data_IF_278386363221
#
_entry.id   IF_278386363221
#
_cell.length_a   1.000
_cell.length_b   1.000
_cell.length_c   1.000
_cell.angle_alpha   90.00
_cell.angle_beta   90.00
_cell.angle_gamma   90.00
#
_symmetry.space_group_name_H-M   'P 1'
#
loop_
_entity.id
_entity.type
_entity.pdbx_description
1 polymer ?
#
# COMPACT_ATOMS: atom_id res chain seq x y z
N UNK A 1 -4.47 -17.56 -16.49
CA UNK A 1 -4.95 -16.57 -16.55
C UNK A 1 -5.82 -15.96 -14.90
N UNK A 2 -6.78 -16.59 -14.94
CA UNK A 2 -7.84 -16.79 -13.77
C UNK A 2 -6.73 -17.20 -12.59
N UNK A 3 -6.30 -18.09 -12.58
CA UNK A 3 -5.63 -18.53 -11.44
C UNK A 3 -4.41 -17.68 -10.67
N UNK A 4 -3.67 -16.96 -11.66
CA UNK A 4 -2.70 -16.14 -10.94
C UNK A 4 -3.65 -14.85 -10.74
N UNK A 5 -4.56 -14.33 -11.19
CA UNK A 5 -5.02 -13.23 -11.18
C UNK A 5 -6.08 -13.77 -9.31
N UNK A 6 -6.20 -14.57 -8.97
CA UNK A 6 -7.34 -15.24 -8.40
C UNK A 6 -6.04 -15.25 -6.82
N UNK A 7 -4.45 -15.62 -7.04
CA UNK A 7 -3.80 -15.46 -5.89
C UNK A 7 -2.99 -14.30 -6.13
N UNK A 8 -3.54 -13.46 -6.95
CA UNK A 8 -1.98 -12.14 -6.65
C UNK A 8 -3.52 -10.38 -6.05
N UNK A 9 -4.56 -10.74 -6.53
CA UNK A 9 -6.03 -9.87 -6.11
C UNK A 9 -5.85 -9.76 -4.64
N UNK A 10 -5.59 -10.95 -3.74
CA UNK A 10 -6.28 -10.89 -2.42
C UNK A 10 -4.87 -9.82 -1.89
N UNK A 11 -3.40 -10.25 -2.12
CA UNK A 11 -2.23 -10.05 -1.60
C UNK A 11 -2.49 -8.47 -2.39
N UNK A 12 -2.42 -7.98 -3.40
CA UNK A 12 -2.91 -6.36 -4.09
C UNK A 12 -3.79 -5.70 -3.48
N UNK A 13 -5.09 -5.88 -2.86
CA UNK A 13 -5.98 -5.65 -2.27
C UNK A 13 -5.37 -5.38 -0.30
N UNK A 14 -4.77 -6.49 0.21
CA UNK A 14 -4.00 -6.60 1.55
C UNK A 14 -2.97 -4.80 1.43
N UNK A 15 -2.04 -5.05 0.44
CA UNK A 15 -1.19 -4.35 0.34
C UNK A 15 -1.96 -2.86 -0.12
N UNK A 16 -3.04 -2.74 -1.05
CA UNK A 16 -3.73 -1.58 -1.01
C UNK A 16 -4.61 -0.62 0.63
N UNK A 17 -4.29 -1.77 1.11
CA UNK A 17 -4.87 -0.75 2.76
C UNK A 17 -3.64 0.44 3.42
N UNK A 18 -3.67 1.17 3.02
CA UNK A 18 -3.06 2.43 3.76
C UNK A 18 -3.71 3.75 4.20
N UNK A 19 -4.04 3.43 5.24
CA UNK A 19 -4.50 4.48 5.94
C UNK A 19 -4.04 5.87 6.09
N UNK A 20 -2.46 5.77 6.44
CA UNK A 20 -1.97 6.90 6.26
C UNK A 20 -1.64 7.56 4.97
N UNK A 21 -1.34 6.81 3.28
CA UNK A 21 -1.40 7.23 2.42
C UNK A 21 -2.29 8.06 2.11
N UNK A 22 -3.33 7.27 2.59
CA UNK A 22 -5.08 7.90 2.32
C UNK A 22 -4.97 9.11 2.71
N UNK A 23 -5.06 9.51 3.80
CA UNK A 23 -5.17 10.40 4.81
C UNK A 23 -4.04 11.61 4.16
N UNK A 24 -2.97 11.61 3.58
CA UNK A 24 -1.75 12.25 3.43
C UNK A 24 -2.57 13.04 2.41
N UNK A 25 -2.96 12.09 1.11
CA UNK A 25 -3.24 12.71 0.04
C UNK A 25 -4.84 13.22 0.06
N UNK A 26 -5.79 13.03 0.90
CA UNK A 26 -6.61 13.62 1.36
C UNK A 26 -6.36 15.21 1.68
N UNK A 27 -5.62 15.13 2.42
CA UNK A 27 -5.07 16.66 2.87
C UNK A 27 -4.56 17.35 1.77
N UNK A 28 -3.44 16.50 1.30
CA UNK A 28 -2.91 17.66 -0.12
C UNK A 28 -4.01 17.97 -0.95
N UNK A 29 -5.26 17.39 -1.57
CA UNK A 29 -6.20 17.52 -2.46
C UNK A 29 -6.93 18.79 -2.11
N UNK A 30 -7.15 18.43 -0.63
CA UNK A 30 -7.63 19.67 0.07
C UNK A 30 -7.30 21.20 -0.15
N UNK A 31 -5.79 21.63 -0.38
CA UNK A 31 -5.10 22.86 -0.85
C UNK A 31 -5.15 22.82 -1.67
N UNK A 32 -4.39 24.15 -1.61
CA UNK A 32 -3.90 25.34 -3.18
C UNK A 32 -3.08 24.23 -4.63
N UNK A 33 -3.09 24.35 -5.44
CA UNK A 33 -3.01 23.50 -6.90
C UNK A 33 -3.46 21.91 -5.94
N UNK A 34 -4.12 21.64 -5.49
CA UNK A 34 -4.68 20.53 -5.45
C UNK A 34 -3.96 19.02 -6.19
N UNK A 35 -4.97 19.30 -7.59
CA UNK A 35 -4.34 18.18 -8.54
C UNK A 35 -3.01 18.44 -8.70
N UNK A 36 -2.15 19.32 -9.00
CA UNK A 36 -0.59 19.08 -9.52
C UNK A 36 -0.07 18.42 -8.14
N UNK A 37 -0.11 19.15 -7.19
CA UNK A 37 0.41 18.59 -6.07
C UNK A 37 0.02 17.03 -5.50
N UNK A 38 -1.81 16.47 -5.61
CA UNK A 38 -1.72 15.25 -6.00
C UNK A 38 -0.87 14.40 -6.71
N UNK A 39 -0.97 14.82 -7.98
CA UNK A 39 -0.12 13.82 -8.90
C UNK A 39 0.93 13.86 -8.54
N UNK A 40 2.40 14.83 -7.83
CA UNK A 40 3.23 15.05 -7.18
C UNK A 40 3.52 13.71 -6.68
N UNK A 41 2.12 13.95 -5.44
CA UNK A 41 2.42 13.08 -4.30
C UNK A 41 2.44 11.39 -5.25
N UNK A 42 1.46 11.09 -6.00
CA UNK A 42 1.52 10.13 -6.65
C UNK A 42 2.48 9.58 -6.88
N UNK A 43 2.95 10.56 -8.07
CA UNK A 43 4.48 9.82 -8.34
C UNK A 43 5.61 9.49 -8.06
N UNK A 44 6.29 10.29 -6.11
CA UNK A 44 6.55 9.25 -5.32
C UNK A 44 6.43 8.28 -4.89
N UNK A 45 5.04 8.15 -4.59
CA UNK A 45 4.77 6.74 -4.10
C UNK A 45 4.78 5.96 -4.96
N UNK A 46 4.13 6.14 -6.27
CA UNK A 46 4.42 5.54 -7.85
C UNK A 46 6.15 4.93 -8.08
N UNK A 47 6.97 6.02 -7.78
CA UNK A 47 8.66 5.77 -8.13
C UNK A 47 8.95 3.93 -7.07
N UNK A 48 8.18 4.53 -5.91
CA UNK A 48 9.05 3.27 -4.95
C UNK A 48 7.85 1.72 -5.47
N UNK A 49 6.71 2.25 -6.00
CA UNK A 49 6.02 0.67 -6.40
C UNK A 49 6.76 0.24 -7.36
N UNK A 50 7.01 1.03 -8.25
CA UNK A 50 7.88 0.60 -9.32
C UNK A 50 9.40 -0.07 -9.45
N UNK A 51 9.84 0.38 -8.08
CA UNK A 51 11.48 -0.38 -7.55
C UNK A 51 10.49 -1.78 -6.53
N UNK A 52 9.99 -1.63 -6.12
CA UNK A 52 9.28 -2.56 -5.75
C UNK A 52 9.30 -4.02 -6.77
N UNK A 53 8.41 -3.47 -7.49
CA UNK A 53 7.90 -4.16 -8.67
C UNK A 53 9.05 -4.75 -9.42
N UNK A 54 9.88 -4.04 -10.12
CA UNK A 54 11.01 -4.31 -10.61
C UNK A 54 12.15 -5.63 -9.50
N UNK A 55 12.39 -5.10 -8.42
CA UNK A 55 13.05 -5.57 -7.02
C UNK A 55 12.04 -7.20 -7.19
N UNK A 56 11.30 -6.71 -7.00
CA UNK A 56 9.87 -8.81 -6.74
C UNK A 56 10.16 -9.41 -7.77
N UNK A 57 10.16 -8.75 -8.74
CA UNK A 57 9.92 -9.96 -9.85
C UNK A 57 11.58 -9.72 -10.30
N UNK A 58 12.73 -9.05 -10.15
CA UNK A 58 14.50 -9.64 -10.49
C UNK A 58 14.84 -10.59 -9.24
N UNK A 59 14.28 -10.60 -8.04
CA UNK A 59 15.06 -11.54 -7.21
C UNK A 59 14.51 -12.62 -7.58
N UNK A 60 13.42 -12.42 -7.97
CA UNK A 60 12.54 -13.85 -7.81
C UNK A 60 12.52 -14.68 -9.13
N UNK A 61 13.08 -13.97 -10.36
CA UNK A 61 13.04 -14.13 -11.60
C UNK A 61 14.76 -15.24 -11.87
N UNK A 62 15.77 -14.45 -11.04
CA UNK A 62 17.17 -15.03 -10.93
C UNK A 62 17.08 -16.66 -10.09
N UNK A 63 16.23 -17.02 -9.34
CA UNK A 63 15.93 -18.11 -9.27
C UNK A 63 15.78 -19.22 -9.41
N UNK A 64 16.77 -20.19 -9.77
CA UNK A 64 16.58 -21.72 -10.60
C UNK A 64 15.63 -21.95 -9.59
N UNK A 65 14.78 -23.15 -9.88
CA UNK A 65 13.89 -24.18 -9.28
C UNK A 65 14.63 -25.13 -8.94
N UNK A 66 14.72 -25.57 -7.68
CA UNK A 66 15.63 -27.09 -7.33
C UNK A 66 14.55 -26.91 -5.87
N UNK A 67 14.87 -28.21 -5.35
CA UNK A 67 14.01 -28.59 -4.29
C UNK A 67 14.41 -27.68 -2.94
N UNK A 68 15.25 -27.34 -2.73
CA UNK A 68 15.77 -26.04 -1.64
C UNK A 68 14.77 -24.87 -1.85
N UNK A 69 14.18 -24.65 -3.14
CA UNK A 69 13.63 -23.17 -2.97
C UNK A 69 12.11 -22.95 -2.47
N UNK A 70 11.52 -24.82 -3.13
CA UNK A 70 10.25 -24.28 -2.20
C UNK A 70 10.24 -24.64 -0.76
N UNK A 71 11.44 -24.91 -0.26
CA UNK A 71 11.49 -24.55 1.00
C UNK A 71 11.69 -23.27 1.41
N UNK A 72 12.65 -22.71 1.02
CA UNK A 72 12.95 -21.01 0.65
C UNK A 72 11.45 -20.23 0.48
N UNK A 73 10.31 -20.26 -0.27
CA UNK A 73 9.82 -19.92 -0.38
C UNK A 73 8.58 -20.21 0.47
N UNK A 74 8.38 -21.28 1.16
CA UNK A 74 7.64 -21.01 2.45
C UNK A 74 8.04 -20.59 3.41
N UNK A 75 9.79 -20.47 3.68
CA UNK A 75 10.46 -20.45 4.59
C UNK A 75 9.96 -18.20 4.52
N UNK A 76 10.26 -17.68 3.22
CA UNK A 76 9.80 -16.29 2.50
C UNK A 76 8.33 -15.93 3.46
N UNK A 77 7.29 -16.88 2.98
CA UNK A 77 6.13 -16.59 3.17
C UNK A 77 5.88 -16.83 4.93
N UNK A 78 6.20 -18.14 5.40
CA UNK A 78 6.56 -17.71 7.03
C UNK A 78 7.08 -16.75 7.34
N UNK A 79 8.01 -16.13 7.09
CA UNK A 79 8.89 -15.16 7.84
C UNK A 79 8.24 -13.61 7.55
N UNK A 80 7.26 -13.57 6.45
CA UNK A 80 6.54 -12.50 6.26
C UNK A 80 5.75 -12.25 7.09
N UNK A 81 4.72 -13.46 7.00
CA UNK A 81 3.89 -13.95 7.99
C UNK A 81 3.86 -13.56 9.79
N UNK A 82 5.23 -13.86 9.64
CA UNK A 82 5.28 -13.64 11.66
C UNK A 82 5.91 -12.41 11.38
N UNK A 83 6.04 -11.55 10.60
CA UNK A 83 6.81 -9.97 11.10
C UNK A 83 5.19 -8.94 10.56
N UNK A 84 4.67 -9.62 9.83
CA UNK A 84 2.78 -9.11 9.93
C UNK A 84 2.38 -9.30 11.01
N UNK A 85 2.17 -10.71 12.00
CA UNK A 85 1.91 -11.00 13.18
C UNK A 85 2.43 -9.84 14.45
N UNK A 86 4.05 -9.67 14.24
CA UNK A 86 4.35 -8.91 15.20
C UNK A 86 4.55 -7.78 15.31
N UNK A 87 4.06 -7.24 14.05
CA UNK A 87 3.43 -5.61 14.32
C UNK A 87 1.89 -5.60 14.47
N UNK A 88 1.24 -6.72 14.31
CA UNK A 88 0.03 -6.40 15.26
C UNK A 88 -0.01 -6.37 16.29
N UNK A 89 0.74 -7.39 16.69
CA UNK A 89 1.14 -7.15 18.60
C UNK A 89 1.49 -5.99 19.15
N UNK A 90 2.29 -5.21 18.18
CA UNK A 90 3.01 -4.01 18.43
C UNK A 90 2.22 -2.80 18.46
N UNK A 91 1.00 -3.02 18.00
CA UNK A 91 -0.17 -2.41 17.59
C UNK A 91 -1.01 -2.01 18.17
N UNK A 92 -0.99 -3.46 18.59
CA UNK A 92 -2.16 -3.92 19.81
C UNK A 92 -1.29 -3.37 21.39
N UNK A 93 -0.01 -3.49 21.78
CA UNK A 93 1.03 -2.76 23.10
C UNK A 93 1.05 -1.79 22.66
N UNK A 94 0.72 -1.06 21.94
CA UNK A 94 0.94 0.51 21.49
C UNK A 94 -0.32 1.19 22.38
N UNK A 95 0.35 2.26 23.51
CA UNK A 95 -0.80 3.15 23.80
C UNK A 95 -1.09 4.02 22.88
N UNK A 96 -2.62 4.27 22.90
CA UNK A 96 -2.66 5.59 21.96
C UNK A 96 -2.06 6.48 22.14
N UNK A 97 -1.36 7.04 21.03
CA UNK A 97 -0.82 8.36 21.10
C UNK A 97 -1.58 9.47 20.58
N UNK A 98 -1.52 10.57 20.72
CA UNK A 98 -2.12 11.75 20.43
C UNK A 98 -2.24 11.62 18.64
N UNK A 99 -1.19 10.74 18.11
CA UNK A 99 -1.21 10.59 16.39
C UNK A 99 -2.76 9.58 16.33
N UNK A 100 -2.79 8.72 17.12
CA UNK A 100 -4.84 7.75 17.28
C UNK A 100 -5.27 8.33 17.89
N UNK A 101 -5.62 9.52 18.94
CA UNK A 101 -6.45 10.35 18.93
C UNK A 101 -6.32 11.75 17.56
N UNK A 102 -7.07 11.31 16.94
CA UNK A 102 -7.89 12.66 15.44
C UNK A 102 -7.80 13.81 16.28
N UNK A 103 -6.70 14.46 15.93
CA UNK A 103 -7.21 15.81 16.77
C UNK A 103 -7.58 16.14 15.20
N UNK A 104 -8.53 17.24 15.25
CA UNK A 104 -8.84 17.61 13.82
C UNK A 104 -8.04 18.61 13.78
N UNK A 105 -6.97 18.59 12.55
CA UNK A 105 -6.42 19.39 11.96
C UNK A 105 -7.51 20.36 11.85
N UNK A 106 -8.11 20.87 12.71
CA UNK A 106 -9.19 22.58 13.02
C UNK A 106 -7.57 23.56 12.72
N UNK A 107 -6.75 23.77 11.95
CA UNK A 107 -5.53 24.76 11.95
C UNK A 107 -5.98 25.13 10.66
N UNK A 108 -7.24 26.31 10.45
CA UNK A 108 -6.28 27.62 10.27
C UNK A 108 -4.81 28.03 10.40
N UNK A 109 -4.09 27.04 10.63
CA UNK A 109 -2.43 27.33 10.29
C UNK A 109 -2.30 27.71 8.83
N UNK A 110 -1.29 28.89 8.69
CA UNK A 110 -1.32 29.24 7.37
C UNK A 110 -0.41 27.78 6.75
N UNK A 111 -1.09 27.52 5.52
CA UNK A 111 -0.48 26.04 4.12
C UNK A 111 1.12 26.80 4.08
N UNK A 112 2.16 26.35 4.82
CA UNK A 112 3.12 26.10 4.28
C UNK A 112 3.26 25.83 3.36
N UNK A 113 3.65 26.77 1.99
CA UNK A 113 3.50 26.36 1.25
C UNK A 113 4.89 25.40 0.07
N UNK A 114 4.80 24.12 0.60
CA UNK A 114 5.60 22.79 0.82
C UNK A 114 5.82 22.97 -0.90
N UNK A 115 7.39 23.34 -1.15
CA UNK A 115 7.64 22.81 -2.80
C UNK A 115 7.02 21.54 -3.14
N UNK A 116 6.89 21.79 -4.50
CA UNK A 116 6.80 20.21 -4.93
C UNK A 116 7.49 18.82 -4.89
N UNK A 117 8.84 19.24 -4.53
CA UNK A 117 9.91 18.03 -4.36
C UNK A 117 9.49 17.30 -3.04
N UNK A 118 8.94 18.29 -1.71
CA UNK A 118 8.52 17.72 -0.61
C UNK A 118 7.23 17.16 -0.92
N UNK A 119 6.53 17.69 -1.32
CA UNK A 119 5.59 16.77 -1.48
C UNK A 119 5.41 15.40 -2.19
N UNK A 120 6.52 15.03 -3.27
CA UNK A 120 7.12 14.07 -4.12
C UNK A 120 7.52 13.25 -2.82
N UNK A 121 8.48 13.67 -1.79
CA UNK A 121 9.67 13.19 -1.02
C UNK A 121 8.49 12.47 -0.08
N UNK A 122 7.26 13.18 0.31
CA UNK A 122 6.29 12.54 0.96
C UNK A 122 5.97 11.46 0.53
N UNK A 123 5.14 11.22 -0.99
CA UNK A 123 5.04 10.26 -1.63
C UNK A 123 5.86 9.17 -1.51
N UNK A 124 6.72 9.35 -1.97
CA UNK A 124 7.88 8.42 -1.82
C UNK A 124 8.46 7.97 -0.17
N UNK A 125 8.89 8.74 0.63
CA UNK A 125 8.81 8.42 2.45
C UNK A 125 7.86 7.27 2.96
N UNK A 126 6.13 7.85 2.51
CA UNK A 126 4.95 7.14 3.13
C UNK A 126 5.37 5.60 2.65
N UNK A 127 5.53 5.46 1.09
CA UNK A 127 5.73 4.07 0.51
C UNK A 127 6.48 3.47 0.89
N UNK A 128 7.96 3.58 0.70
CA UNK A 128 9.10 3.04 1.54
C UNK A 128 8.86 2.69 2.96
N UNK A 129 8.04 3.55 3.84
CA UNK A 129 8.04 2.87 5.35
C UNK A 129 6.25 2.06 5.46
N UNK A 130 5.66 1.95 4.10
CA UNK A 130 4.66 1.34 4.02
C UNK A 130 4.78 -0.02 4.13
N UNK A 131 5.27 -0.56 5.11
CA UNK A 131 5.48 -2.30 5.82
C UNK A 131 4.52 -3.12 5.34
N UNK A 132 3.21 -3.19 5.53
CA UNK A 132 1.78 -3.93 5.35
C UNK A 132 2.06 -4.10 3.89
N UNK A 133 2.06 -3.01 2.98
CA UNK A 133 2.29 -2.86 1.51
C UNK A 133 3.41 -3.71 0.88
N UNK A 134 4.34 -3.24 1.21
CA UNK A 134 5.99 -3.80 1.08
C UNK A 134 5.70 -5.34 1.24
N UNK A 135 5.51 -5.84 2.66
CA UNK A 135 5.53 -7.84 2.95
C UNK A 135 3.92 -8.36 2.26
N UNK A 136 3.15 -8.02 1.46
CA UNK A 136 2.31 -8.27 0.82
C UNK A 136 2.25 -8.36 -0.91
N UNK A 137 2.75 -7.13 -0.93
CA UNK A 137 3.24 -6.66 -2.45
C UNK A 137 4.67 -7.74 -3.30
N UNK A 138 5.28 -7.70 -2.26
CA UNK A 138 6.46 -8.63 -2.34
C UNK A 138 6.20 -10.13 -3.17
N UNK A 139 5.05 -11.19 -1.90
CA UNK A 139 4.66 -12.26 -2.19
C UNK A 139 3.56 -12.25 -3.76
N UNK A 140 3.04 -11.12 -3.94
CA UNK A 140 1.93 -10.88 -5.06
C UNK A 140 3.22 -11.05 -6.44
N UNK A 141 4.48 -10.39 -6.59
CA UNK A 141 5.45 -10.23 -7.50
C UNK A 141 6.35 -11.57 -7.51
N UNK A 142 6.19 -12.58 -6.56
CA UNK A 142 7.14 -13.84 -6.08
C UNK A 142 6.08 -14.99 -7.39
N UNK A 143 4.63 -14.37 -6.69
CA UNK A 143 4.05 -15.37 -7.89
C UNK A 143 3.99 -15.28 -9.03
N UNK A 144 4.17 -13.89 -9.43
CA UNK A 144 3.73 -13.65 -11.12
C UNK A 144 4.70 -14.45 -11.59
N UNK A 145 6.22 -14.22 -11.13
CA UNK A 145 7.59 -14.20 -11.83
C UNK A 145 7.55 -15.81 -11.91
N UNK A 146 7.40 -16.20 -10.53
CA UNK A 146 7.18 -17.65 -10.40
C UNK A 146 5.85 -18.60 -11.06
N UNK A 147 4.77 -17.84 -11.92
CA UNK A 147 3.78 -18.69 -12.82
C UNK A 147 4.35 -18.97 -13.95
N UNK A 148 3.82 -20.10 -14.40
CA UNK A 148 4.23 -20.89 -16.18
C UNK A 148 3.46 -19.83 -16.38
N UNK A 149 2.69 -19.00 -16.25
CA UNK A 149 1.71 -18.29 -17.65
C UNK A 149 2.53 -17.79 -18.43
N UNK A 150 1.93 -16.72 -19.67
CA UNK A 150 2.29 -16.41 -20.37
C UNK A 150 2.75 -14.90 -19.74
N UNK A 151 3.75 -14.74 -21.08
CA UNK A 151 4.00 -13.10 -20.65
C UNK A 151 3.22 -12.08 -20.60
N UNK A 152 2.13 -11.86 -21.52
CA UNK A 152 1.00 -11.31 -21.63
C UNK A 152 0.55 -11.14 -19.83
N UNK A 153 -0.01 -12.57 -19.90
CA UNK A 153 -0.59 -12.44 -18.43
C UNK A 153 -0.03 -12.03 -17.29
N UNK A 154 1.16 -12.40 -17.22
CA UNK A 154 2.13 -11.64 -16.17
C UNK A 154 2.05 -10.08 -16.07
N UNK A 155 2.30 -9.54 -17.39
CA UNK A 155 2.14 -7.69 -17.29
C UNK A 155 0.68 -7.87 -16.83
N UNK A 156 -0.36 -8.12 -17.58
CA UNK A 156 -1.46 -7.87 -17.05
C UNK A 156 -1.76 -8.03 -15.49
N UNK A 157 -1.28 -8.98 -14.91
CA UNK A 157 -1.72 -9.38 -13.56
C UNK A 157 -0.32 -8.47 -12.31
N UNK A 158 0.90 -7.82 -12.86
CA UNK A 158 1.39 -6.75 -12.68
C UNK A 158 0.79 -5.52 -12.61
N UNK A 159 0.11 -5.17 -13.66
CA UNK A 159 -0.68 -4.31 -13.85
C UNK A 159 -1.64 -4.16 -12.90
N UNK A 160 -2.78 -4.97 -13.11
CA UNK A 160 -3.55 -5.19 -11.94
C UNK A 160 -2.99 -4.56 -10.62
N UNK A 161 -2.21 -5.07 -10.18
CA UNK A 161 -1.60 -5.62 -8.87
C UNK A 161 -0.96 -4.16 -8.13
N UNK A 162 -0.13 -3.23 -9.30
CA UNK A 162 -0.21 -2.00 -9.08
C UNK A 162 -1.31 -1.25 -8.92
N UNK A 163 -2.35 -1.39 -9.74
CA UNK A 163 -3.34 -0.53 -9.93
C UNK A 163 -3.72 -0.48 -8.58
N UNK A 164 -4.46 -1.76 -8.09
CA UNK A 164 -5.26 -2.01 -7.13
C UNK A 164 -3.96 -1.59 -6.00
N UNK A 165 -3.29 -1.56 -5.62
CA UNK A 165 -1.82 -1.19 -4.81
C UNK A 165 -1.94 0.33 -4.39
N UNK A 166 -2.03 0.89 -5.60
CA UNK A 166 -1.79 2.59 -5.81
C UNK A 166 -3.10 3.24 -5.51
N UNK A 167 -4.24 2.39 -4.92
CA UNK A 167 -5.63 2.86 -5.12
C UNK A 167 -5.68 4.10 -3.52
N UNK A 168 -4.75 3.90 -2.42
CA UNK A 168 -4.99 5.14 -1.35
C UNK A 168 -4.18 6.33 -2.18
N UNK A 169 -3.26 6.15 -3.22
CA UNK A 169 -2.17 7.16 -3.72
C UNK A 169 -3.28 8.02 -4.63
N UNK A 170 -3.76 6.80 -5.49
CA UNK A 170 -4.79 7.38 -6.67
C UNK A 170 -5.85 7.88 -6.91
N UNK A 171 -6.82 7.30 -5.97
CA UNK A 171 -8.08 6.89 -6.07
C UNK A 171 -8.42 8.66 -5.13
N UNK A 172 -8.05 9.30 -3.99
CA UNK A 172 -9.04 10.59 -3.76
C UNK A 172 -8.26 11.28 -5.08
N UNK A 173 -7.27 11.35 -5.82
CA UNK A 173 -7.24 12.26 -7.23
C UNK A 173 -7.89 12.14 -8.13
N UNK A 174 -7.75 11.04 -8.93
CA UNK A 174 -8.86 10.76 -9.56
C UNK A 174 -10.60 11.14 -9.10
N UNK A 175 -10.62 11.20 -8.01
CA UNK A 175 -12.34 11.61 -7.31
C UNK A 175 -12.12 12.58 -7.28
N UNK A 176 -11.00 13.71 -6.87
CA UNK A 176 -10.53 15.36 -7.49
C UNK A 176 -11.05 16.02 -8.73
N UNK A 177 -10.29 14.96 -9.64
CA UNK A 177 -10.69 15.22 -11.19
C UNK A 177 -11.92 15.12 -11.91
N UNK A 178 -12.37 13.52 -11.41
CA UNK A 178 -13.87 13.76 -11.60
C UNK A 178 -14.84 14.30 -10.83
N UNK A 179 -14.32 14.81 -9.88
CA UNK A 179 -16.03 15.54 -9.21
C UNK A 179 -15.56 16.59 -7.69
N UNK A 180 -14.55 17.68 -8.41
CA UNK A 180 -14.27 18.65 -8.01
C UNK A 180 -14.80 19.37 -7.23
N UNK A 181 -16.55 19.41 -6.95
CA UNK A 181 -17.39 20.02 -6.51
C UNK A 181 -17.57 19.35 -5.04
N UNK A 182 -17.81 17.74 -5.37
CA UNK A 182 -18.16 17.06 -4.21
C UNK A 182 -16.82 16.35 -3.36
N UNK A 183 -15.67 16.72 -3.83
CA UNK A 183 -14.28 15.86 -3.45
C UNK A 183 -14.36 16.43 -2.31
N UNK A 184 -14.70 17.19 -2.25
CA UNK A 184 -14.20 18.04 -0.83
C UNK A 184 -15.02 17.57 0.41
N UNK A 185 -16.19 17.38 -0.04
CA UNK A 185 -17.48 16.78 1.41
C UNK A 185 -16.97 15.29 1.26
N UNK A 186 -16.52 14.52 0.35
CA UNK A 186 -16.45 13.16 0.59
C UNK A 186 -15.18 12.30 1.16
N UNK A 187 -14.24 13.24 0.91
CA UNK A 187 -12.63 13.50 1.76
C UNK A 187 -12.88 14.00 3.47
N UNK A 188 -13.86 14.68 3.68
CA UNK A 188 -14.25 15.13 5.03
C UNK A 188 -14.58 13.60 5.63
N UNK A 189 -15.18 12.99 5.01
CA UNK A 189 -15.93 11.91 5.66
C UNK A 189 -14.63 10.61 5.76
N UNK A 190 -14.29 10.46 4.51
CA UNK A 190 -12.92 9.64 4.51
C UNK A 190 -12.16 9.82 5.45
N UNK A 191 -11.82 10.95 5.38
CA UNK A 191 -10.48 11.39 6.55
C UNK A 191 -10.84 11.24 8.14
N UNK A 192 -12.29 11.32 8.57
CA UNK A 192 -12.81 11.00 9.84
C UNK A 192 -12.94 9.65 9.99
N UNK A 193 -13.29 8.52 9.11
CA UNK A 193 -13.40 7.16 9.28
C UNK A 193 -11.80 6.77 9.36
N UNK A 194 -10.92 7.10 8.58
CA UNK A 194 -10.03 6.84 8.55
C UNK A 194 -9.06 6.82 9.24
N UNK A 195 -9.28 8.43 10.34
CA UNK A 195 -8.52 8.89 11.39
C UNK A 195 -9.21 7.71 12.75
N UNK A 196 -10.48 7.70 12.94
CA UNK A 196 -11.26 7.19 13.67
C UNK A 196 -10.64 5.70 14.42
N UNK A 197 -10.64 5.29 12.81
CA UNK A 197 -10.19 3.29 13.01
C UNK A 197 -9.26 2.97 12.50
N UNK A 198 -8.36 4.03 11.96
CA UNK A 198 -6.89 3.42 11.69
C UNK A 198 -6.13 2.31 12.30
N UNK A 199 -6.04 2.28 13.45
CA UNK A 199 -5.33 1.94 14.58
C UNK A 199 -6.03 0.28 14.15
N UNK A 200 -7.90 0.07 14.09
CA UNK A 200 -8.62 -1.00 14.02
C UNK A 200 -8.19 -1.91 12.28
N UNK A 201 -8.16 -0.67 11.54
CA UNK A 201 -7.68 -1.15 9.95
C UNK A 201 -6.41 -2.13 9.96
N UNK A 202 -5.81 -0.92 10.42
CA UNK A 202 -3.92 -1.71 10.37
C UNK A 202 -3.89 -3.19 11.20
N UNK A 203 -4.65 -3.42 12.59
CA UNK A 203 -4.12 -4.46 12.95
C UNK A 203 -5.31 -5.70 12.56
N UNK A 204 -5.70 -5.43 11.84
CA UNK A 204 -7.05 -6.49 11.15
C UNK A 204 -6.57 -6.51 9.81
N UNK A 205 -5.48 -5.73 9.32
CA UNK A 205 -4.92 -6.12 7.95
C UNK A 205 -3.65 -7.10 8.56
N UNK A 206 -3.05 -6.76 9.22
CA UNK A 206 -1.96 -7.53 9.94
C UNK A 206 -2.36 -8.88 10.35
N UNK A 207 -3.23 -8.84 10.82
CA UNK A 207 -3.67 -10.20 11.41
C UNK A 207 -4.19 -11.23 10.58
N UNK A 208 -5.10 -11.23 9.75
CA UNK A 208 -5.83 -11.48 8.34
C UNK A 208 -4.74 -12.25 7.68
N UNK A 209 -4.02 -11.11 6.82
CA UNK A 209 -3.01 -11.16 6.16
C UNK A 209 -1.59 -12.60 6.42
N UNK A 210 -0.90 -11.77 7.68
CA UNK A 210 -0.27 -12.67 8.31
C UNK A 210 -0.71 -14.27 8.95
N UNK A 211 -1.63 -14.43 9.12
CA UNK A 211 -2.27 -15.64 9.14
C UNK A 211 -2.59 -15.94 7.76
N UNK A 212 -2.71 -15.40 6.82
CA UNK A 212 -3.07 -16.02 5.54
C UNK A 212 -1.70 -16.00 5.12
N UNK A 213 -0.66 -15.81 5.10
CA UNK A 213 0.59 -16.02 4.95
C UNK A 213 1.79 -16.93 5.13
N UNK A 214 1.48 -17.42 6.95
CA UNK A 214 1.60 -18.27 7.34
C UNK A 214 0.71 -19.79 7.05
N UNK A 215 -0.64 -19.83 6.25
CA UNK A 215 -1.01 -20.56 6.04
C UNK A 215 -0.70 -20.88 4.29
N UNK A 216 -0.34 -20.08 3.78
CA UNK A 216 0.54 -20.27 2.68
C UNK A 216 2.08 -20.75 2.69
N UNK A 217 2.89 -20.80 3.62
CA UNK A 217 3.66 -21.61 4.09
C UNK A 217 3.81 -22.78 5.09
N UNK A 218 2.74 -23.55 5.14
CA UNK A 218 2.73 -24.57 5.55
C UNK A 218 2.05 -25.58 4.18
#
# INVERSE_FOLDING_TARGET
>A
MSDLLTSVIPLALGAAVSPTVLAANVIILGGRRSITRGLVFTAGFATVLAGLTVSGLVITHRAQPSATRVQITHDVYGLLGVVLLSLAIISLLRSRTQSDTGTPVHTSKPEVDRGLFAVFALGFGLMISNLSTILLYLPAMHTVSGSSASTGAKITAVAVAALITSLPATGPLLLRIALPKRSAQIFGTINRFVTDHQRAITITVEIAFGAYLIYRAL
#
